data_IF_256223000936
#
_entry.id   IF_256223000936
#
_cell.length_a   1.000
_cell.length_b   1.000
_cell.length_c   1.000
_cell.angle_alpha   90.00
_cell.angle_beta   90.00
_cell.angle_gamma   90.00
#
_symmetry.space_group_name_H-M   'P 1'
#
loop_
_entity.id
_entity.type
_entity.pdbx_description
1 polymer ?
#
# COMPACT_ATOMS: atom_id res chain seq x y z
N UNK A 1 -20.45 26.49 11.30
CA UNK A 1 -19.73 24.99 11.50
C UNK A 1 -21.29 24.68 10.64
N UNK A 2 -20.31 24.49 9.31
CA UNK A 2 -21.41 23.84 8.19
C UNK A 2 -20.92 22.59 7.93
N UNK A 3 -21.95 21.73 7.83
CA UNK A 3 -22.12 20.26 8.02
C UNK A 3 -20.97 19.71 6.81
N UNK A 4 -19.62 18.74 7.17
CA UNK A 4 -19.03 18.55 5.81
C UNK A 4 -18.85 17.56 5.08
N UNK A 5 -20.53 17.04 4.93
CA UNK A 5 -21.07 16.14 3.51
C UNK A 5 -21.49 17.05 2.90
N UNK A 6 -21.79 17.50 2.00
CA UNK A 6 -22.66 17.69 0.84
C UNK A 6 -22.69 16.48 -0.27
N UNK A 7 -24.45 16.43 -0.36
CA UNK A 7 -24.47 15.58 -1.74
C UNK A 7 -25.70 15.70 -2.86
N UNK A 8 -25.65 14.61 -3.88
CA UNK A 8 -26.59 15.41 -5.08
C UNK A 8 -26.65 13.23 -5.17
N UNK A 9 -28.15 13.46 -6.12
CA UNK A 9 -28.47 11.90 -6.05
C UNK A 9 -27.39 11.51 -7.09
N UNK A 10 -26.22 12.18 -7.42
CA UNK A 10 -25.51 12.32 -8.16
C UNK A 10 -23.81 11.07 -7.96
N UNK A 11 -23.39 11.92 -6.54
CA UNK A 11 -22.28 11.76 -5.89
C UNK A 11 -22.33 12.21 -4.00
N UNK A 12 -21.04 12.13 -3.76
CA UNK A 12 -21.02 12.78 -2.01
C UNK A 12 -19.65 13.22 -2.07
N UNK A 13 -19.67 14.49 -1.46
CA UNK A 13 -18.24 15.07 -1.23
C UNK A 13 -18.00 15.09 0.08
N UNK A 14 -16.93 14.62 0.91
CA UNK A 14 -16.18 15.18 2.07
C UNK A 14 -15.58 15.55 1.97
N UNK A 15 -15.93 17.04 2.80
CA UNK A 15 -14.79 18.33 2.59
C UNK A 15 -14.71 18.55 4.10
N UNK A 16 -12.97 18.19 4.26
CA UNK A 16 -11.71 18.52 5.44
C UNK A 16 -11.26 20.10 5.43
N UNK A 17 -11.89 20.65 4.71
CA UNK A 17 -11.43 22.41 4.37
C UNK A 17 -10.16 22.48 3.22
N UNK A 18 -9.00 21.74 3.82
CA UNK A 18 -7.89 22.14 2.97
C UNK A 18 -8.10 20.94 1.74
N UNK A 19 -8.36 19.94 2.27
CA UNK A 19 -8.76 18.48 1.54
C UNK A 19 -10.00 17.51 1.38
N UNK A 20 -10.66 18.02 0.10
CA UNK A 20 -11.75 17.10 0.17
C UNK A 20 -11.90 15.96 -1.18
N UNK A 21 -12.43 15.06 -0.82
CA UNK A 21 -13.08 13.66 -1.65
C UNK A 21 -14.17 13.93 -2.00
N UNK A 22 -14.44 13.52 -3.51
CA UNK A 22 -15.49 14.33 -4.28
C UNK A 22 -15.62 12.47 -4.74
N UNK A 23 -16.95 11.81 -4.50
CA UNK A 23 -17.23 10.66 -4.65
C UNK A 23 -18.13 10.63 -5.69
N UNK A 24 -18.51 9.91 -6.98
CA UNK A 24 -19.29 9.91 -7.88
C UNK A 24 -19.94 8.32 -7.44
N UNK A 25 -21.28 8.06 -7.95
CA UNK A 25 -21.67 6.68 -7.53
C UNK A 25 -21.86 6.22 -8.63
N UNK A 26 -21.90 6.87 -9.85
CA UNK A 26 -22.48 5.72 -11.10
C UNK A 26 -21.48 7.01 -12.48
N UNK A 27 -20.82 6.89 -13.27
CA UNK A 27 -19.86 5.52 -12.73
C UNK A 27 -19.17 5.95 -11.36
N UNK A 28 -19.08 4.69 -10.37
CA UNK A 28 -18.05 4.72 -9.17
C UNK A 28 -16.94 5.05 -9.62
N UNK A 29 -16.60 6.29 -8.59
CA UNK A 29 -15.09 6.76 -8.88
C UNK A 29 -15.21 7.66 -7.68
N UNK A 30 -13.90 7.86 -7.21
CA UNK A 30 -13.57 8.99 -6.24
C UNK A 30 -12.45 10.16 -6.81
N UNK A 31 -12.37 11.46 -6.76
CA UNK A 31 -11.15 12.52 -6.68
C UNK A 31 -10.68 12.95 -5.40
N UNK A 32 -9.33 13.21 -5.01
CA UNK A 32 -9.11 14.02 -3.90
C UNK A 32 -8.06 14.98 -4.74
N UNK A 33 -9.22 15.93 -4.09
CA UNK A 33 -8.39 17.62 -4.28
C UNK A 33 -7.67 17.93 -2.66
N UNK A 34 -6.61 18.84 -2.82
CA UNK A 34 -6.17 19.89 -1.72
C UNK A 34 -5.86 21.43 -2.36
N UNK A 35 -6.45 22.00 -1.52
CA UNK A 35 -6.36 23.27 -1.78
C UNK A 35 -6.73 23.96 -3.37
N UNK A 36 -7.86 23.24 -3.77
CA UNK A 36 -8.38 23.35 -4.91
C UNK A 36 -7.69 22.48 -6.61
N UNK A 37 -6.45 22.09 -6.28
CA UNK A 37 -5.53 20.89 -6.79
C UNK A 37 -5.72 19.51 -6.83
N UNK A 38 -6.12 18.88 -8.02
CA UNK A 38 -6.40 17.76 -8.15
C UNK A 38 -5.28 16.79 -8.00
N UNK A 39 -5.13 16.09 -6.91
CA UNK A 39 -4.00 14.80 -6.52
C UNK A 39 -4.12 13.73 -6.76
N UNK A 40 -5.52 13.40 -6.87
CA UNK A 40 -5.73 11.54 -7.07
C UNK A 40 -7.21 11.88 -8.24
N UNK A 41 -6.95 10.97 -9.55
CA UNK A 41 -8.02 11.09 -9.97
C UNK A 41 -8.41 9.75 -10.60
N UNK A 42 -9.30 9.79 -11.09
CA UNK A 42 -10.08 8.74 -12.19
C UNK A 42 -10.00 7.26 -11.03
N UNK A 43 -10.15 7.79 -9.61
CA UNK A 43 -9.76 6.59 -8.58
C UNK A 43 -11.27 5.50 -8.69
N UNK A 44 -10.85 4.46 -8.96
CA UNK A 44 -11.78 3.36 -8.86
C UNK A 44 -11.38 2.32 -7.52
N UNK A 45 -12.58 1.48 -7.37
CA UNK A 45 -12.52 -0.01 -6.29
C UNK A 45 -12.61 -1.09 -7.49
N UNK A 46 -11.96 -2.09 -7.20
CA UNK A 46 -12.14 -3.25 -8.22
C UNK A 46 -11.75 -4.47 -6.97
N UNK A 47 -12.34 -6.04 -7.54
CA UNK A 47 -12.19 -6.93 -7.28
C UNK A 47 -11.59 -8.26 -8.14
N UNK A 48 -11.07 -8.94 -8.00
CA UNK A 48 -10.19 -10.09 -8.64
C UNK A 48 -10.69 -11.47 -8.25
N UNK A 49 -11.75 -12.34 -8.85
CA UNK A 49 -12.23 -13.75 -8.56
C UNK A 49 -10.52 -14.49 -9.32
N UNK A 50 -10.74 -15.97 -8.71
CA UNK A 50 -9.77 -16.72 -8.99
C UNK A 50 -9.07 -17.69 -7.97
N UNK A 51 -7.62 -17.83 -8.06
CA UNK A 51 -7.31 -18.82 -6.56
C UNK A 51 -5.95 -18.75 -6.13
N UNK A 52 -5.45 -18.94 -5.21
CA UNK A 52 -3.86 -18.61 -4.76
C UNK A 52 -3.35 -20.53 -4.59
N UNK A 53 -2.25 -20.67 -5.10
CA UNK A 53 -1.86 -21.84 -4.70
C UNK A 53 0.15 -21.55 -4.48
N UNK A 54 0.09 -20.53 -3.36
CA UNK A 54 1.29 -20.40 -3.02
C UNK A 54 2.17 -21.62 -2.62
N UNK A 55 3.73 -21.19 -3.05
CA UNK A 55 4.53 -22.37 -3.18
C UNK A 55 5.53 -22.03 -1.60
N UNK A 56 5.58 -22.80 -0.72
CA UNK A 56 7.00 -22.73 0.37
C UNK A 56 7.49 -23.23 0.11
N UNK A 57 8.89 -22.49 0.51
CA UNK A 57 10.16 -23.00 0.06
C UNK A 57 10.98 -23.02 1.19
N UNK A 58 10.91 -24.36 1.39
CA UNK A 58 11.78 -24.72 3.16
C UNK A 58 12.90 -24.26 3.58
N UNK A 59 13.90 -24.17 2.93
CA UNK A 59 15.20 -24.03 2.55
C UNK A 59 15.57 -22.41 2.61
N UNK A 60 14.36 -21.70 2.06
CA UNK A 60 14.53 -19.85 2.54
C UNK A 60 13.27 -19.46 3.51
N UNK A 61 12.54 -20.46 4.15
CA UNK A 61 11.29 -19.81 4.58
C UNK A 61 10.74 -19.24 3.98
N UNK A 62 10.75 -19.17 2.42
CA UNK A 62 9.83 -17.83 1.83
C UNK A 62 8.56 -18.73 1.31
N UNK A 63 8.05 -17.93 0.89
CA UNK A 63 6.51 -18.12 0.18
C UNK A 63 6.53 -17.53 -1.19
N UNK A 64 6.65 -18.33 -2.63
CA UNK A 64 6.50 -17.89 -3.66
C UNK A 64 4.86 -17.68 -4.21
N UNK A 65 4.52 -16.45 -3.87
CA UNK A 65 2.87 -16.18 -4.51
C UNK A 65 2.66 -16.71 -5.78
N UNK A 66 1.51 -17.12 -6.01
CA UNK A 66 0.81 -18.47 -7.41
C UNK A 66 -0.43 -17.88 -7.26
N UNK A 67 -0.74 -17.19 -8.02
CA UNK A 67 -2.23 -16.81 -8.14
C UNK A 67 -2.62 -16.60 -9.37
N UNK A 68 -3.70 -17.60 -9.39
CA UNK A 68 -4.75 -17.52 -11.04
C UNK A 68 -6.16 -16.55 -11.02
N UNK A 69 -5.51 -15.67 -11.88
CA UNK A 69 -6.54 -14.76 -11.76
C UNK A 69 -7.60 -15.14 -13.17
N UNK A 70 -8.96 -15.47 -12.71
CA UNK A 70 -9.65 -15.65 -13.87
C UNK A 70 -10.81 -14.74 -13.93
N UNK A 71 -11.01 -13.85 -13.36
CA UNK A 71 -12.18 -12.48 -13.55
C UNK A 71 -11.23 -11.47 -12.74
N UNK A 72 -10.97 -10.32 -12.87
CA UNK A 72 -11.23 -9.18 -12.65
C UNK A 72 -12.57 -7.99 -12.91
N UNK A 73 -13.30 -7.23 -11.78
CA UNK A 73 -14.47 -6.65 -11.83
C UNK A 73 -14.01 -5.51 -11.09
N UNK A 74 -14.03 -4.53 -11.99
CA UNK A 74 -14.47 -3.13 -11.80
C UNK A 74 -15.87 -2.84 -10.62
N UNK A 75 -16.13 -1.93 -9.83
CA UNK A 75 -17.18 -1.52 -9.14
C UNK A 75 -17.30 -0.09 -9.93
N UNK A 76 -18.56 -0.83 -10.51
CA UNK A 76 -19.46 0.38 -11.49
C UNK A 76 -20.53 1.01 -10.96
N UNK A 77 -21.00 0.86 -9.76
CA UNK A 77 -21.88 1.43 -9.27
C UNK A 77 -22.17 1.23 -7.55
N UNK A 78 -22.25 2.04 -6.61
CA UNK A 78 -22.72 2.14 -5.88
C UNK A 78 -23.66 3.03 -5.11
N UNK A 79 -24.36 2.71 -3.62
CA UNK A 79 -25.57 3.14 -3.17
C UNK A 79 -25.16 3.62 -1.59
N UNK A 80 -25.19 5.06 -1.49
CA UNK A 80 -24.66 5.72 0.20
C UNK A 80 -26.01 4.92 1.12
N UNK A 81 -25.36 3.92 1.96
CA UNK A 81 -26.30 3.29 3.19
C UNK A 81 -26.06 4.07 4.10
N UNK A 82 -25.22 4.43 5.00
CA UNK A 82 -24.72 5.64 5.77
C UNK A 82 -23.79 6.52 5.91
N UNK A 83 -24.13 7.72 6.49
CA UNK A 83 -23.62 9.16 6.76
C UNK A 83 -22.86 9.03 8.05
N UNK A 84 -21.43 9.38 8.03
CA UNK A 84 -21.17 9.63 9.65
C UNK A 84 -20.35 11.14 9.27
N UNK A 85 -20.08 11.99 10.55
CA UNK A 85 -19.26 13.06 10.59
C UNK A 85 -18.03 12.57 9.53
N UNK A 86 -17.67 13.41 8.42
CA UNK A 86 -15.85 13.03 8.25
C UNK A 86 -15.72 11.55 7.73
N UNK A 87 -17.40 10.76 7.26
CA UNK A 87 -17.38 9.46 6.74
C UNK A 87 -18.64 9.09 5.57
N UNK A 88 -18.42 8.06 4.83
CA UNK A 88 -19.43 7.83 4.30
C UNK A 88 -19.60 6.10 4.01
N UNK A 89 -20.16 5.37 3.97
CA UNK A 89 -20.52 3.94 3.66
C UNK A 89 -21.25 4.08 2.33
N UNK A 90 -20.95 3.38 1.37
CA UNK A 90 -21.50 2.33 0.64
C UNK A 90 -21.75 1.28 0.72
N UNK A 91 -22.74 1.34 -0.66
CA UNK A 91 -22.43 -0.24 -0.89
C UNK A 91 -22.27 -0.78 -2.37
N UNK A 92 -22.02 -1.48 -3.10
CA UNK A 92 -21.89 -1.71 -4.43
C UNK A 92 -22.23 -3.28 -4.69
N UNK A 93 -23.23 -3.54 -5.56
CA UNK A 93 -23.59 -4.78 -6.12
C UNK A 93 -22.41 -4.88 -6.90
N UNK A 94 -22.40 -6.43 -6.98
CA UNK A 94 -21.40 -7.29 -7.65
C UNK A 94 -21.92 -7.84 -8.83
N UNK A 95 -21.56 -7.70 -10.13
CA UNK A 95 -22.04 -8.50 -11.40
C UNK A 95 -22.62 -9.97 -10.89
N UNK A 96 -21.54 -11.22 -10.53
CA UNK A 96 -22.09 -11.91 -10.02
C UNK A 96 -22.50 -12.67 -9.13
N UNK A 97 -23.36 -11.47 -8.74
CA UNK A 97 -24.51 -11.26 -7.61
C UNK A 97 -23.81 -11.44 -6.00
N UNK A 98 -24.54 -10.81 -4.82
CA UNK A 98 -23.57 -10.21 -3.75
C UNK A 98 -23.28 -8.52 -3.94
N UNK A 99 -22.62 -8.42 -2.95
CA UNK A 99 -22.37 -6.62 -3.04
C UNK A 99 -21.08 -6.73 -2.08
N UNK A 100 -20.18 -5.57 -2.34
CA UNK A 100 -19.06 -5.23 -1.83
C UNK A 100 -19.30 -3.76 -0.85
N UNK A 101 -18.92 -3.97 0.84
CA UNK A 101 -19.00 -2.50 1.19
C UNK A 101 -17.78 -2.10 1.49
N UNK A 102 -18.32 -0.46 0.87
CA UNK A 102 -16.99 0.47 0.78
C UNK A 102 -16.96 1.38 1.65
N UNK A 103 -15.85 2.01 2.13
CA UNK A 103 -15.99 2.91 3.62
C UNK A 103 -15.23 4.04 2.91
N UNK A 104 -15.86 5.48 3.14
CA UNK A 104 -14.61 6.04 2.57
C UNK A 104 -14.38 7.32 4.18
N UNK A 105 -13.64 7.76 4.51
CA UNK A 105 -13.65 8.41 5.22
C UNK A 105 -12.46 9.40 5.58
N UNK A 106 -12.36 10.70 5.80
CA UNK A 106 -11.96 11.78 5.72
C UNK A 106 -11.28 12.12 7.17
N UNK A 107 -10.05 11.97 7.89
CA UNK A 107 -9.90 12.19 8.80
C UNK A 107 -9.36 13.17 9.46
N UNK A 108 -9.42 14.47 10.23
CA UNK A 108 -8.97 15.17 10.34
C UNK A 108 -7.63 15.82 9.84
N UNK A 109 -6.55 16.78 9.60
CA UNK A 109 -5.32 17.13 8.55
C UNK A 109 -5.61 16.03 7.26
N UNK A 110 -6.32 15.96 6.71
CA UNK A 110 -6.15 15.37 5.40
C UNK A 110 -5.66 13.88 5.05
N UNK A 111 -5.96 12.86 5.84
CA UNK A 111 -5.82 11.86 5.69
C UNK A 111 -7.31 11.19 5.37
N UNK A 112 -7.33 10.33 3.97
CA UNK A 112 -8.54 9.65 3.30
C UNK A 112 -7.81 8.43 3.85
N UNK A 113 -9.03 7.60 4.02
CA UNK A 113 -9.14 6.15 4.55
C UNK A 113 -9.74 5.49 3.31
N UNK A 114 -9.68 4.65 2.58
CA UNK A 114 -10.82 3.87 1.72
C UNK A 114 -10.58 3.19 2.17
N UNK A 115 -11.43 1.93 2.85
CA UNK A 115 -11.25 0.79 2.74
C UNK A 115 -12.53 -0.39 1.64
N UNK A 116 -11.94 -0.85 1.85
CA UNK A 116 -13.08 -2.66 0.44
C UNK A 116 -13.37 -3.60 1.31
N UNK A 117 -13.87 -3.77 1.66
CA UNK A 117 -14.76 -5.65 2.26
C UNK A 117 -15.89 -6.19 1.34
N UNK A 118 -15.23 -7.29 1.17
CA UNK A 118 -16.28 -8.14 0.23
C UNK A 118 -16.65 -9.72 0.70
N UNK A 119 -18.02 -10.01 1.25
CA UNK A 119 -17.92 -11.28 2.15
C UNK A 119 -17.35 -12.60 0.64
N UNK A 120 -17.54 -13.62 1.27
CA UNK A 120 -16.59 -15.17 0.63
C UNK A 120 -15.35 -14.49 -0.04
N UNK A 121 -14.14 -13.36 0.05
CA UNK A 121 -13.26 -13.77 0.17
C UNK A 121 -12.90 -14.20 -1.47
N UNK A 122 -13.00 -12.97 -2.30
CA UNK A 122 -12.20 -13.26 -3.38
C UNK A 122 -10.90 -12.95 -3.64
N UNK A 123 -10.33 -13.58 -4.38
CA UNK A 123 -8.78 -13.32 -4.85
C UNK A 123 -7.90 -11.86 -4.30
N UNK A 124 -8.58 -10.96 -4.79
CA UNK A 124 -7.98 -9.46 -4.30
C UNK A 124 -9.04 -8.78 -4.29
N UNK A 125 -8.97 -7.80 -3.53
CA UNK A 125 -9.46 -6.41 -2.79
C UNK A 125 -8.43 -5.31 -3.80
N UNK A 126 -8.82 -4.79 -4.26
CA UNK A 126 -7.81 -3.41 -4.82
C UNK A 126 -8.55 -2.22 -4.96
N UNK A 127 -7.72 -0.78 -4.62
CA UNK A 127 -7.84 0.70 -5.36
C UNK A 127 -7.29 0.70 -6.75
N UNK A 128 -7.63 1.55 -7.42
CA UNK A 128 -6.59 2.38 -8.39
C UNK A 128 -6.98 3.69 -8.73
N UNK A 129 -6.10 4.18 -9.22
CA UNK A 129 -6.24 5.51 -9.87
C UNK A 129 -4.62 6.11 -11.09
N UNK A 130 -5.34 7.37 -11.57
CA UNK A 130 -4.56 7.28 -12.58
C UNK A 130 -3.28 8.16 -12.00
N UNK A 131 -2.13 7.16 -12.63
CA UNK A 131 -0.56 7.72 -12.91
C UNK A 131 -0.35 8.97 -13.64
N UNK A 132 0.19 9.91 -13.26
CA UNK A 132 1.14 11.04 -14.73
C UNK A 132 2.36 10.69 -15.44
N UNK A 133 2.71 10.74 -16.12
CA UNK A 133 3.53 10.17 -17.13
C UNK A 133 4.78 10.27 -16.13
N UNK A 134 4.94 11.87 -15.57
CA UNK A 134 6.11 12.64 -14.90
C UNK A 134 6.24 11.90 -13.48
N UNK A 135 4.95 11.35 -12.81
CA UNK A 135 4.74 11.07 -11.55
C UNK A 135 6.30 10.45 -11.60
N UNK A 136 6.57 10.33 -10.33
CA UNK A 136 7.95 9.74 -9.33
C UNK A 136 7.07 9.29 -7.87
N UNK A 137 7.74 7.77 -8.17
CA UNK A 137 6.76 6.74 -6.84
C UNK A 137 8.05 6.11 -5.90
N UNK A 138 8.41 6.48 -4.67
CA UNK A 138 9.70 5.88 -3.96
C UNK A 138 8.81 5.26 -2.47
N UNK A 139 9.92 4.80 -1.82
CA UNK A 139 9.43 3.61 -0.53
C UNK A 139 9.40 2.56 -0.52
N UNK A 140 8.20 1.81 -0.33
CA UNK A 140 7.79 0.36 -0.57
C UNK A 140 9.17 -0.49 1.03
N UNK A 141 9.85 0.11 1.71
CA UNK A 141 10.56 0.06 2.91
C UNK A 141 12.16 -0.20 2.29
N UNK A 142 12.90 -1.41 2.73
CA UNK A 142 14.37 -1.39 2.45
C UNK A 142 14.21 -2.11 0.88
N UNK A 143 14.44 -1.51 -0.38
CA UNK A 143 14.42 -1.71 -2.07
C UNK A 143 16.15 -2.16 -2.29
N UNK A 144 16.31 -3.15 -2.66
CA UNK A 144 17.76 -3.31 -3.76
C UNK A 144 17.65 -3.58 -4.79
N UNK A 145 17.36 -2.65 -5.60
CA UNK A 145 17.45 -1.66 -6.95
C UNK A 145 17.86 -0.51 -7.35
N UNK A 146 18.57 -0.35 -8.55
CA UNK A 146 19.14 0.28 -9.45
C UNK A 146 18.57 2.02 -9.18
N UNK A 147 17.25 1.91 -9.21
CA UNK A 147 16.19 3.10 -9.10
C UNK A 147 15.42 2.89 -7.71
N UNK A 148 15.64 4.25 -7.64
CA UNK A 148 14.97 5.25 -6.18
C UNK A 148 13.52 4.83 -6.74
N UNK A 149 13.32 5.15 -7.86
CA UNK A 149 12.00 5.48 -9.06
C UNK A 149 11.13 4.23 -8.77
N UNK A 150 9.83 3.87 -8.59
CA UNK A 150 9.41 2.47 -8.77
C UNK A 150 8.47 2.20 -10.32
N UNK A 151 8.27 3.59 -10.46
CA UNK A 151 7.06 3.85 -11.78
C UNK A 151 7.10 3.03 -12.37
N UNK A 152 6.61 2.27 -13.56
CA UNK A 152 6.92 0.99 -14.62
C UNK A 152 6.72 -0.26 -13.84
N UNK A 153 6.94 -0.44 -12.56
CA UNK A 153 7.48 -1.89 -11.24
C UNK A 153 5.65 -2.49 -10.64
N UNK A 154 5.92 -3.36 -11.03
CA UNK A 154 5.05 -4.05 -10.24
C UNK A 154 5.61 -4.94 -8.81
N UNK A 155 4.98 -4.54 -7.46
CA UNK A 155 5.86 -4.45 -6.45
C UNK A 155 4.71 -5.74 -5.81
N UNK A 156 5.22 -6.84 -4.68
CA UNK A 156 4.82 -7.70 -4.14
C UNK A 156 5.49 -7.48 -2.73
N UNK A 157 4.61 -7.18 -2.08
CA UNK A 157 5.43 -6.96 -0.58
C UNK A 157 5.60 -8.34 0.44
N UNK A 158 7.02 -8.37 0.69
CA UNK A 158 7.23 -10.30 1.13
C UNK A 158 8.35 -9.73 1.43
N UNK A 159 8.96 -10.57 2.63
CA UNK A 159 10.03 -10.63 3.38
C UNK A 159 11.02 -11.28 2.87
N UNK A 160 10.53 -11.98 1.69
CA UNK A 160 11.98 -13.26 1.70
C UNK A 160 12.33 -13.70 0.12
N UNK A 161 12.60 -12.47 -0.60
CA UNK A 161 13.56 -12.07 -1.54
C UNK A 161 15.05 -12.34 -1.44
N UNK A 162 15.64 -13.29 -2.85
CA UNK A 162 17.06 -13.38 -2.88
C UNK A 162 17.14 -12.73 -3.87
N UNK A 163 18.61 -12.30 -3.84
CA UNK A 163 19.25 -11.37 -4.57
C UNK A 163 19.72 -11.87 -5.44
N UNK A 164 19.62 -11.91 -6.81
CA UNK A 164 20.30 -12.50 -8.21
C UNK A 164 20.39 -11.46 -8.96
N UNK A 165 21.14 -9.96 -8.49
CA UNK A 165 21.40 -8.93 -9.33
C UNK A 165 22.98 -9.65 -9.79
N UNK A 166 23.85 -8.72 -10.72
CA UNK A 166 24.61 -8.99 -11.62
C UNK A 166 26.17 -9.00 -10.68
N UNK A 167 25.73 -8.15 -9.67
CA UNK A 167 27.11 -8.72 -8.68
C UNK A 167 26.88 -10.04 -7.68
N UNK A 168 25.98 -10.78 -7.72
CA UNK A 168 25.65 -11.88 -6.72
C UNK A 168 26.92 -12.92 -7.62
N UNK A 169 27.69 -13.47 -5.93
CA UNK A 169 28.23 -14.00 -6.29
C UNK A 169 27.88 -15.88 -6.87
N UNK A 170 28.66 -16.54 -7.69
CA UNK A 170 28.06 -17.69 -8.68
C UNK A 170 27.59 -18.59 -7.59
N UNK A 171 28.57 -18.69 -6.65
CA UNK A 171 28.22 -20.08 -5.62
C UNK A 171 27.00 -19.36 -5.08
N UNK A 172 26.32 -18.41 -4.61
CA UNK A 172 25.44 -18.27 -4.10
C UNK A 172 24.46 -18.03 -5.09
N UNK A 173 24.61 -17.78 -6.25
CA UNK A 173 23.89 -18.24 -7.40
C UNK A 173 23.10 -19.50 -7.44
N UNK A 174 23.83 -20.46 -7.56
CA UNK A 174 23.77 -21.91 -7.43
C UNK A 174 22.63 -22.03 -6.59
N UNK A 175 23.07 -21.46 -5.35
CA UNK A 175 21.71 -22.21 -4.55
C UNK A 175 20.62 -21.34 -4.14
N UNK A 176 20.59 -20.31 -5.23
CA UNK A 176 19.30 -19.73 -5.10
C UNK A 176 19.14 -17.98 -5.01
N UNK A 177 20.22 -17.37 -5.19
CA UNK A 177 20.14 -16.18 -4.87
C UNK A 177 21.02 -16.23 -3.34
N UNK A 178 21.42 -14.73 -3.06
CA UNK A 178 22.04 -14.27 -1.83
C UNK A 178 21.22 -13.92 -1.31
N UNK A 179 19.91 -14.15 0.21
CA UNK A 179 19.32 -13.93 0.85
C UNK A 179 19.29 -12.25 1.25
N UNK A 180 18.41 -11.71 0.45
CA UNK A 180 18.28 -10.22 -0.03
C UNK A 180 17.31 -10.29 -0.18
N UNK A 181 16.19 -10.17 0.95
CA UNK A 181 14.90 -9.39 0.62
C UNK A 181 15.32 -7.97 0.57
N UNK A 182 14.13 -7.45 0.04
CA UNK A 182 13.46 -6.15 0.59
C UNK A 182 12.99 -6.87 1.81
N UNK A 183 13.82 -6.52 2.83
CA UNK A 183 13.58 -7.88 4.27
C UNK A 183 12.68 -7.31 5.15
N UNK A 184 12.64 -5.75 5.32
CA UNK A 184 11.85 -5.21 5.96
C UNK A 184 10.65 -4.13 4.48
N UNK A 185 10.02 -4.64 3.94
CA UNK A 185 8.92 -4.03 3.31
C UNK A 185 8.53 -3.67 4.14
N UNK A 186 8.01 -2.09 3.41
CA UNK A 186 6.80 -1.17 4.00
C UNK A 186 5.98 -0.71 3.34
N UNK A 187 4.68 -1.43 3.76
CA UNK A 187 3.57 -1.01 2.24
C UNK A 187 3.25 0.57 2.57
N UNK A 188 4.48 1.72 2.34
CA UNK A 188 4.58 2.90 2.30
C UNK A 188 4.94 3.33 1.23
N UNK A 189 4.20 4.15 0.19
CA UNK A 189 4.45 4.49 -1.33
C UNK A 189 4.24 6.18 -0.77
N UNK A 190 5.40 6.62 -1.02
CA UNK A 190 5.81 8.09 -1.46
C UNK A 190 5.28 8.91 -3.04
N UNK A 191 4.58 9.44 -3.07
CA UNK A 191 4.24 10.23 -5.13
C UNK A 191 4.99 11.78 -4.69
N UNK A 192 5.80 12.08 -6.10
CA UNK A 192 5.81 13.30 -6.16
C UNK A 192 4.94 14.34 -6.31
N UNK A 193 3.63 13.63 -6.26
CA UNK A 193 2.16 14.72 -6.68
C UNK A 193 1.78 14.97 -5.18
N UNK A 194 2.68 14.97 -4.44
CA UNK A 194 2.16 15.35 -3.19
C UNK A 194 1.17 14.38 -2.02
N UNK A 195 1.68 12.76 -2.30
CA UNK A 195 1.07 12.27 -1.52
C UNK A 195 1.32 11.10 -0.73
N UNK A 196 0.99 10.54 0.10
CA UNK A 196 1.77 9.30 0.17
C UNK A 196 0.57 8.18 0.40
N UNK A 197 1.23 7.00 0.51
CA UNK A 197 -0.09 5.47 0.45
C UNK A 197 0.59 4.78 1.26
N UNK A 198 -0.13 4.34 2.25
CA UNK A 198 -0.22 3.15 3.14
C UNK A 198 -1.50 2.22 3.28
N UNK A 199 -0.80 0.99 2.19
CA UNK A 199 -1.56 -0.21 2.70
C UNK A 199 -2.04 -1.07 4.09
N UNK A 200 -2.80 -0.83 4.69
CA UNK A 200 -3.11 -1.42 5.88
C UNK A 200 -3.74 -2.66 5.65
N UNK A 201 -2.70 -3.58 5.63
CA UNK A 201 -3.11 -5.10 5.50
C UNK A 201 -2.19 -6.08 6.48
N UNK A 202 -3.03 -7.11 6.88
CA UNK A 202 -2.55 -7.78 7.76
C UNK A 202 -2.05 -9.37 7.05
N UNK A 203 -2.58 -9.69 6.25
CA UNK A 203 -2.04 -10.65 5.56
C UNK A 203 -0.75 -10.44 4.31
N UNK A 204 -0.31 -11.88 3.48
CA UNK A 204 0.86 -11.85 2.62
C UNK A 204 0.03 -11.35 1.12
N UNK A 205 1.07 -10.99 0.45
CA UNK A 205 0.55 -11.06 -0.78
C UNK A 205 -0.12 -9.35 -1.46
N UNK A 206 0.24 -8.15 -0.39
CA UNK A 206 0.15 -6.70 -0.37
C UNK A 206 0.66 -6.58 -1.87
N UNK A 207 0.19 -6.28 -2.71
CA UNK A 207 0.45 -5.73 -4.21
C UNK A 207 0.71 -4.65 -4.37
N UNK A 208 1.65 -3.79 -4.75
CA UNK A 208 1.25 -2.30 -5.59
C UNK A 208 1.90 -2.48 -6.98
N UNK A 209 0.69 -2.27 -7.62
CA UNK A 209 1.19 -2.35 -9.52
C UNK A 209 1.19 -1.07 -9.69
N UNK A 210 2.25 -0.22 -10.05
CA UNK A 210 2.62 0.97 -10.22
C UNK A 210 3.16 1.10 -11.87
N UNK A 211 2.92 -0.09 -13.11
CA UNK A 211 3.02 -0.02 -14.40
C UNK A 211 2.42 1.16 -14.87
N UNK A 212 1.27 1.10 -14.86
CA UNK A 212 0.11 2.57 -15.85
C UNK A 212 -0.37 3.00 -14.91
N UNK A 213 -1.17 2.67 -14.38
CA UNK A 213 -1.83 3.45 -12.86
C UNK A 213 -0.77 3.21 -11.46
N UNK A 214 -1.44 3.66 -10.70
CA UNK A 214 -1.22 3.49 -9.06
C UNK A 214 -2.19 2.36 -8.65
N UNK A 215 -2.24 1.05 -8.84
CA UNK A 215 -3.05 0.40 -8.19
C UNK A 215 -2.38 -0.27 -6.77
N UNK A 216 -3.05 -0.57 -5.46
CA UNK A 216 -3.11 -1.35 -4.41
C UNK A 216 -4.12 -2.25 -4.56
N UNK A 217 -3.65 -3.68 -3.40
CA UNK A 217 -4.02 -4.85 -3.88
C UNK A 217 -3.74 -5.53 -2.81
N UNK A 218 -4.76 -6.52 -1.75
CA UNK A 218 -4.38 -7.31 -1.28
C UNK A 218 -5.13 -8.77 -1.45
N UNK A 219 -4.73 -9.42 -1.00
CA UNK A 219 -5.45 -10.94 -0.80
C UNK A 219 -7.09 -10.62 -0.39
N UNK A 220 -8.10 -11.12 -0.64
CA UNK A 220 -9.51 -11.12 0.13
C UNK A 220 -9.47 -12.14 1.08
N UNK A 221 -8.94 -13.47 1.54
CA UNK A 221 -8.59 -13.89 2.69
C UNK A 221 -8.16 -13.09 4.06
N UNK A 222 -6.89 -12.08 3.71
CA UNK A 222 -6.46 -11.24 4.30
C UNK A 222 -7.51 -10.27 5.07
N UNK A 223 -8.80 -10.37 4.92
CA UNK A 223 -9.64 -9.52 5.29
C UNK A 223 -10.07 -8.24 4.29
N UNK A 224 -10.53 -7.22 4.66
CA UNK A 224 -10.73 -5.89 3.94
C UNK A 224 -9.70 -5.13 3.71
N UNK A 225 -8.94 -4.73 2.79
CA UNK A 225 -8.15 -3.84 2.00
C UNK A 225 -8.62 -2.70 2.91
N UNK A 226 -7.70 -1.90 3.55
CA UNK A 226 -7.41 -0.44 4.18
C UNK A 226 -6.34 0.13 3.11
N UNK A 227 -6.60 1.37 2.21
CA UNK A 227 -5.69 2.28 2.05
C UNK A 227 -5.81 3.07 2.30
N UNK A 228 -4.60 3.84 3.52
CA UNK A 228 -4.78 5.72 3.67
C UNK A 228 -4.15 6.63 2.72
N UNK A 229 -4.44 7.39 2.20
CA UNK A 229 -3.82 8.39 1.49
C UNK A 229 -3.69 9.57 2.32
N UNK A 230 -2.13 10.31 2.55
CA UNK A 230 -1.82 11.22 2.95
C UNK A 230 -1.36 12.44 2.33
N UNK A 231 -2.11 13.67 2.87
CA UNK A 231 -2.29 14.93 1.75
C UNK A 231 -1.30 15.66 2.62
N UNK A 232 -0.26 15.47 3.12
CA UNK A 232 0.40 16.53 4.28
C UNK A 232 0.95 17.28 3.68
N UNK A 233 1.70 18.79 3.69
CA UNK A 233 2.40 19.66 2.80
C UNK A 233 3.58 18.97 2.53
N UNK A 234 4.59 18.01 3.22
CA UNK A 234 5.89 17.58 2.83
C UNK A 234 5.78 16.10 2.83
N UNK A 235 7.03 15.51 2.03
CA UNK A 235 7.46 13.70 2.23
C UNK A 235 7.53 13.43 3.56
N UNK A 236 8.38 14.69 3.92
CA UNK A 236 8.81 13.97 5.60
C UNK A 236 7.44 14.31 6.52
N UNK A 237 6.39 15.12 6.19
CA UNK A 237 5.18 15.04 6.94
C UNK A 237 4.34 13.71 6.56
N UNK A 238 4.16 13.16 5.51
CA UNK A 238 3.47 12.45 5.21
C UNK A 238 4.11 11.03 6.31
N UNK A 239 5.58 11.16 6.19
CA UNK A 239 6.05 9.88 6.96
C UNK A 239 5.95 9.69 7.99
N UNK A 240 6.09 11.32 8.81
CA UNK A 240 5.63 11.27 10.25
C UNK A 240 4.23 10.48 10.62
N UNK A 241 3.18 11.24 9.72
CA UNK A 241 1.61 10.66 9.90
C UNK A 241 1.86 9.17 9.71
N UNK A 242 2.21 8.35 8.69
CA UNK A 242 2.57 7.72 9.10
C UNK A 242 2.81 6.32 10.09
N UNK A 243 4.40 7.11 10.71
CA UNK A 243 4.84 6.71 11.81
C UNK A 243 4.09 7.02 13.30
N UNK A 244 3.01 8.09 13.17
CA UNK A 244 2.33 7.71 14.39
C UNK A 244 1.26 7.70 14.38
N UNK A 245 0.63 6.44 13.24
CA UNK A 245 0.24 5.30 13.14
C UNK A 245 0.28 3.77 13.67
N UNK A 246 1.95 3.90 13.21
CA UNK A 246 2.43 2.12 13.16
C UNK A 246 3.13 2.20 13.97
N UNK A 247 3.51 3.30 14.91
CA UNK A 247 4.69 2.92 15.76
C UNK A 247 6.21 4.31 15.48
N UNK A 248 6.39 5.13 15.79
CA UNK A 248 7.83 5.93 15.66
C UNK A 248 8.82 4.91 16.17
N UNK A 249 9.96 5.40 15.06
CA UNK A 249 11.17 4.83 16.04
C UNK A 249 11.79 5.40 17.45
N UNK A 250 11.87 5.17 18.30
CA UNK A 250 12.77 5.07 19.11
C UNK A 250 13.91 5.92 18.96
N UNK A 251 14.79 7.06 19.85
CA UNK A 251 15.65 7.26 19.93
C UNK A 251 17.20 6.16 20.53
N UNK A 252 18.05 5.72 20.11
CA UNK A 252 18.91 4.82 20.22
C UNK A 252 19.85 5.47 21.76
N UNK A 253 20.10 4.66 22.91
CA UNK A 253 21.03 5.08 23.74
C UNK A 253 22.62 5.55 22.95
N UNK A 254 22.90 6.62 23.94
CA UNK A 254 24.04 7.28 23.46
C UNK A 254 25.22 6.40 23.05
N UNK A 255 25.69 5.42 23.86
CA UNK A 255 26.47 4.50 22.79
C UNK A 255 26.33 3.71 21.61
N UNK A 256 24.67 3.48 21.42
CA UNK A 256 24.37 3.46 19.95
C UNK A 256 25.02 4.22 18.90
N UNK A 257 25.40 5.63 19.07
CA UNK A 257 25.97 6.29 17.93
C UNK A 257 27.44 6.26 17.96
N UNK A 258 28.03 5.51 18.66
CA UNK A 258 29.10 5.22 18.63
C UNK A 258 29.68 4.59 17.58
N UNK A 259 31.12 4.12 17.69
CA UNK A 259 31.88 3.12 17.01
C UNK A 259 31.55 1.95 16.90
N UNK A 260 30.81 0.97 16.09
CA UNK A 260 30.60 -0.76 16.29
C UNK A 260 32.32 -1.26 15.67
N UNK A 261 32.60 -2.08 16.55
CA UNK A 261 33.91 -2.66 15.92
C UNK A 261 32.98 -4.20 15.61
N UNK A 262 33.03 -4.84 14.58
CA UNK A 262 32.38 -6.64 14.98
C UNK A 262 32.83 -7.05 13.04
N UNK A 263 32.72 -8.57 13.10
CA UNK A 263 33.03 -8.99 12.15
C UNK A 263 31.83 -10.24 11.64
N UNK A 264 32.03 -10.94 11.06
CA UNK A 264 30.74 -11.98 11.15
C UNK A 264 30.59 -12.84 11.63
N UNK A 265 31.95 -13.27 12.80
CA UNK A 265 31.84 -14.49 13.83
C UNK A 265 33.05 -13.50 14.15
N UNK A 266 33.02 -13.82 15.84
CA UNK A 266 34.55 -14.39 16.13
C UNK A 266 34.74 -15.73 17.03
N UNK A 267 34.64 -16.39 16.72
CA UNK A 267 35.04 -17.86 17.61
C UNK A 267 35.15 -17.79 19.00
N UNK A 268 36.25 -16.99 19.79
CA UNK A 268 36.91 -17.02 20.60
C UNK A 268 36.66 -15.78 21.35
N UNK A 269 36.48 -15.27 22.89
CA UNK A 269 36.94 -14.28 23.50
C UNK A 269 37.72 -13.70 23.46
N UNK A 270 39.39 -14.23 23.48
CA UNK A 270 40.21 -13.95 23.03
C UNK A 270 40.50 -12.79 21.54
N UNK A 271 39.54 -13.60 20.81
CA UNK A 271 39.45 -12.75 19.70
C UNK A 271 38.93 -12.00 19.02
N UNK A 272 38.15 -11.44 20.17
CA UNK A 272 37.46 -9.83 20.78
C UNK A 272 38.44 -8.96 21.46
N UNK A 273 39.22 -9.59 22.22
CA UNK A 273 39.98 -9.00 23.00
C UNK A 273 41.48 -8.34 22.51
N UNK A 274 42.28 -9.13 21.69
CA UNK A 274 43.06 -8.65 20.53
C UNK A 274 42.68 -8.09 19.67
N UNK A 275 41.70 -7.72 19.36
CA UNK A 275 41.14 -6.95 17.49
C UNK A 275 40.74 -5.64 17.90
#
# INVERSE_FOLDING_TARGET
>A
MADGVESTAEGVVLDGGAVSVAITLRPLSFELRRGGRRIVRGGGLWLARGSAGDHFVQLTEGVIPHEDVEEVEELGRAEVVERHEGAVVLVAALAAGGEARIEVALAPGGRVMIALECPGAPLRLGVRWERRAEERLTGLGARHGLHLDQAGRRVWLGADRRYTGPDCPADMLEVGGIPQGDYAPAPFLLSSRGYAVWAEASGPGTLFDLSEDVSVSARGAAGALRVHLFTDPTPAACLRRYCRLTGMPALLPEWGYGHWKSRDVYPHQRDVEDD
#
